data_IF_880233903344
#
_entry.id   IF_880233903344
#
_cell.length_a   1.000
_cell.length_b   1.000
_cell.length_c   1.000
_cell.angle_alpha   90.00
_cell.angle_beta   90.00
_cell.angle_gamma   90.00
#
_symmetry.space_group_name_H-M   'P 1'
#
loop_
_entity.id
_entity.type
_entity.pdbx_description
1 polymer ?
#
# COMPACT_ATOMS: atom_id res chain seq x y z
N UNK A 1 8.06 5.48 -22.86
CA UNK A 1 8.51 5.46 -23.05
C UNK A 1 9.63 5.16 -22.21
N UNK A 2 11.08 5.24 -22.53
CA UNK A 2 11.98 5.01 -21.51
C UNK A 2 12.40 6.12 -20.50
N UNK A 3 11.32 6.86 -19.97
CA UNK A 3 11.70 7.61 -19.28
C UNK A 3 11.26 7.09 -17.44
N UNK A 4 10.59 6.02 -17.27
CA UNK A 4 10.06 5.51 -16.42
C UNK A 4 11.25 5.06 -15.20
N UNK A 5 11.63 5.41 -14.12
CA UNK A 5 12.54 5.12 -13.56
C UNK A 5 11.86 4.33 -12.63
N UNK A 6 12.51 3.07 -12.09
CA UNK A 6 12.59 1.77 -11.91
C UNK A 6 13.24 1.80 -10.23
N UNK A 7 12.38 2.25 -9.21
CA UNK A 7 12.93 1.72 -7.62
C UNK A 7 13.53 0.72 -7.06
N UNK A 8 13.95 0.69 -6.82
CA UNK A 8 14.88 -0.82 -5.92
C UNK A 8 14.37 -0.68 -4.30
N UNK A 9 14.68 0.65 -4.10
CA UNK A 9 14.59 0.58 -2.73
C UNK A 9 13.19 1.84 -2.33
N UNK A 10 13.17 1.44 -0.35
CA UNK A 10 11.74 2.49 -0.14
C UNK A 10 12.57 3.65 0.38
N UNK A 11 12.59 4.73 0.81
CA UNK A 11 13.23 5.92 1.37
C UNK A 11 12.58 5.72 3.55
N UNK A 12 13.02 4.78 3.80
CA UNK A 12 12.68 4.41 5.37
C UNK A 12 13.08 5.77 6.22
N UNK A 13 12.26 6.51 6.76
CA UNK A 13 12.82 7.83 7.59
C UNK A 13 13.19 7.22 8.78
N UNK A 14 14.20 7.83 9.59
CA UNK A 14 14.85 7.37 10.71
C UNK A 14 13.55 7.30 11.98
N UNK A 15 12.80 7.85 11.67
CA UNK A 15 11.72 8.27 13.03
C UNK A 15 10.61 7.30 12.62
N UNK A 16 10.86 6.10 11.94
CA UNK A 16 9.30 5.26 11.50
C UNK A 16 9.02 4.67 12.34
N UNK A 17 9.84 4.37 13.21
CA UNK A 17 9.06 3.15 14.69
C UNK A 17 8.68 4.53 16.18
N UNK A 18 8.97 5.50 15.39
CA UNK A 18 8.81 6.23 16.31
C UNK A 18 7.43 6.66 16.56
N UNK A 19 6.44 6.56 15.11
CA UNK A 19 5.17 7.52 15.08
C UNK A 19 4.44 6.71 15.87
N UNK A 20 3.33 7.08 16.10
CA UNK A 20 2.15 6.75 16.96
C UNK A 20 1.61 5.45 16.07
N UNK A 21 1.26 5.53 15.16
CA UNK A 21 0.85 4.55 13.96
C UNK A 21 1.76 3.49 14.00
N UNK A 22 3.04 3.36 13.99
CA UNK A 22 3.92 2.43 13.79
C UNK A 22 3.55 1.80 15.53
N UNK A 23 4.15 2.44 16.52
CA UNK A 23 3.93 2.01 18.25
C UNK A 23 2.44 1.50 18.48
N UNK A 24 1.53 1.80 17.83
CA UNK A 24 -0.21 1.48 17.90
C UNK A 24 -0.18 0.14 17.20
N UNK A 25 0.53 -0.41 15.94
CA UNK A 25 0.56 -1.17 15.46
C UNK A 25 1.39 -2.60 16.49
N UNK A 26 2.32 -2.20 16.05
CA UNK A 26 3.24 -3.27 17.23
C UNK A 26 2.85 -3.84 18.07
N UNK A 27 2.02 -2.45 19.44
CA UNK A 27 0.95 -3.43 20.56
C UNK A 27 0.29 -4.36 20.39
N UNK A 28 -0.32 -4.44 19.19
CA UNK A 28 -1.47 -5.49 19.21
C UNK A 28 -0.79 -7.03 19.29
N UNK A 29 -1.35 -7.75 19.53
CA UNK A 29 -1.59 -9.49 19.17
C UNK A 29 -0.28 -9.49 17.99
N UNK A 30 0.28 -9.91 17.49
CA UNK A 30 0.91 -10.48 16.19
C UNK A 30 1.30 -9.09 15.58
N UNK A 31 1.68 -7.83 16.19
CA UNK A 31 1.40 -6.52 15.49
C UNK A 31 3.35 -6.69 14.81
N UNK A 32 4.32 -7.29 15.32
CA UNK A 32 5.49 -6.95 14.14
C UNK A 32 4.93 -8.01 13.38
N UNK A 33 4.53 -8.82 12.93
CA UNK A 33 4.19 -9.58 11.87
C UNK A 33 3.31 -8.69 11.43
N UNK A 34 2.52 -8.00 11.28
CA UNK A 34 1.61 -6.54 10.73
C UNK A 34 2.66 -5.75 10.45
N UNK A 35 3.27 -5.38 11.40
CA UNK A 35 4.44 -4.38 10.59
C UNK A 35 5.07 -4.73 9.63
N UNK A 36 5.80 -5.92 9.90
CA UNK A 36 6.56 -6.58 8.24
C UNK A 36 5.55 -6.47 7.24
N UNK A 37 4.63 -6.81 7.39
CA UNK A 37 3.34 -7.09 6.53
C UNK A 37 3.15 -5.80 5.41
N UNK A 38 3.40 -4.36 6.20
CA UNK A 38 2.88 -3.19 5.81
C UNK A 38 4.40 -2.76 4.96
N UNK A 39 5.38 -3.30 5.65
CA UNK A 39 6.61 -2.78 5.20
C UNK A 39 6.56 -3.37 3.40
N UNK A 40 5.82 -4.72 3.54
CA UNK A 40 6.26 -5.32 2.33
C UNK A 40 5.22 -5.12 1.20
N UNK A 41 4.19 -4.53 1.79
CA UNK A 41 3.42 -3.78 0.46
C UNK A 41 3.72 -2.89 0.15
N UNK A 42 4.41 -1.67 1.06
CA UNK A 42 5.12 -0.37 0.91
C UNK A 42 5.82 -0.82 -0.43
N UNK A 43 6.68 -2.11 0.04
CA UNK A 43 7.85 -2.31 -0.98
C UNK A 43 7.26 -2.72 -2.70
N UNK A 44 6.47 -3.84 -2.25
CA UNK A 44 5.76 -4.43 -3.34
C UNK A 44 4.93 -2.41 -4.38
N UNK A 45 4.93 -1.81 -3.75
CA UNK A 45 4.31 -0.85 -4.06
C UNK A 45 4.90 0.17 -4.89
N UNK A 46 6.30 0.30 -4.79
CA UNK A 46 7.00 1.33 -5.52
C UNK A 46 7.09 1.89 -6.14
N UNK A 47 7.17 0.98 -7.89
CA UNK A 47 7.06 0.59 -8.57
C UNK A 47 5.86 1.31 -9.53
N UNK A 48 4.82 1.64 -8.68
CA UNK A 48 3.60 2.27 -9.24
C UNK A 48 2.62 3.08 -8.54
N UNK A 49 3.63 3.60 -8.17
CA UNK A 49 3.27 5.14 -7.07
C UNK A 49 2.60 4.50 -5.66
N UNK A 50 2.93 3.53 -4.91
CA UNK A 50 2.14 3.35 -4.05
C UNK A 50 0.67 2.53 -4.31
N UNK A 51 0.20 2.21 -5.38
CA UNK A 51 -0.64 1.58 -6.14
C UNK A 51 -0.34 -0.22 -5.80
N UNK A 52 -1.45 -1.00 -5.54
CA UNK A 52 -1.25 -2.42 -5.72
C UNK A 52 -2.83 -2.43 -6.47
N UNK A 53 -2.50 -2.89 -7.26
CA UNK A 53 -4.10 -3.59 -8.47
C UNK A 53 -4.31 -4.67 -8.06
N UNK A 54 -5.36 -4.93 -7.68
CA UNK A 54 -5.77 -6.64 -7.70
C UNK A 54 -5.73 -6.97 -9.43
N UNK A 55 -5.27 -8.01 -9.69
CA UNK A 55 -5.20 -8.62 -11.16
C UNK A 55 -6.27 -9.43 -11.84
N UNK A 56 -7.17 -9.66 -10.58
CA UNK A 56 -8.79 -10.27 -10.68
C UNK A 56 -8.18 -11.58 -10.86
N UNK A 57 -6.62 -12.95 -10.93
CA UNK A 57 -6.62 -13.82 -11.63
C UNK A 57 -6.90 -14.88 -9.85
N UNK A 58 -6.62 -14.17 -8.71
CA UNK A 58 -7.19 -15.11 -7.60
C UNK A 58 -8.66 -14.26 -7.06
N UNK A 59 -8.90 -14.86 -6.01
CA UNK A 59 -10.24 -14.99 -5.46
C UNK A 59 -10.49 -13.67 -4.99
N UNK A 60 -9.61 -13.03 -4.24
CA UNK A 60 -9.42 -11.59 -3.99
C UNK A 60 -8.06 -11.20 -3.79
N UNK A 61 -7.73 -9.50 -3.43
CA UNK A 61 -6.84 -8.79 -3.30
C UNK A 61 -6.17 -9.52 -2.33
N UNK A 62 -6.40 -10.31 -1.15
CA UNK A 62 -5.97 -10.87 0.19
C UNK A 62 -5.12 -12.46 -0.78
N UNK A 63 -6.04 -12.92 -1.44
CA UNK A 63 -5.32 -14.17 -2.06
C UNK A 63 -3.74 -13.57 -2.81
N UNK A 64 -4.55 -12.64 -3.78
CA UNK A 64 -3.27 -12.23 -4.74
C UNK A 64 -1.96 -11.80 -3.87
N UNK A 65 -2.49 -11.09 -2.53
CA UNK A 65 -0.92 -10.80 -1.84
C UNK A 65 -0.39 -11.82 -0.90
N UNK A 66 -0.91 -12.95 -0.44
CA UNK A 66 -0.60 -13.55 0.10
C UNK A 66 0.74 -14.70 -0.51
N UNK A 67 0.01 -14.55 -2.13
CA UNK A 67 1.36 -15.18 -3.24
C UNK A 67 2.49 -14.56 -3.19
N UNK A 68 2.19 -12.98 -3.60
CA UNK A 68 3.24 -11.95 -3.42
C UNK A 68 4.44 -11.73 -2.23
N UNK A 69 3.49 -11.65 -1.45
CA UNK A 69 4.49 -11.54 -0.06
C UNK A 69 4.56 -12.30 0.74
N UNK A 70 4.07 -13.64 0.68
CA UNK A 70 4.69 -14.66 1.63
C UNK A 70 4.16 -14.75 2.88
N UNK A 71 2.58 -14.23 2.56
CA UNK A 71 2.39 -14.29 4.31
C UNK A 71 0.42 -15.07 4.78
N UNK A 72 0.38 -14.63 5.14
CA UNK A 72 -0.60 -15.58 6.04
C UNK A 72 -1.90 -14.50 5.30
N UNK A 73 -3.06 -15.02 4.39
CA UNK A 73 -4.33 -14.53 4.26
C UNK A 73 -5.17 -13.63 5.61
N UNK A 74 -4.96 -13.85 6.80
CA UNK A 74 -5.34 -13.36 7.99
C UNK A 74 -5.06 -12.18 8.62
N UNK A 75 -3.62 -12.87 8.31
CA UNK A 75 -2.42 -11.27 8.98
C UNK A 75 -2.53 -10.26 7.77
N UNK A 76 -2.38 -10.73 6.98
CA UNK A 76 -2.52 -9.29 6.16
C UNK A 76 -4.60 -8.46 5.84
N UNK A 77 -5.59 -9.58 5.78
CA UNK A 77 -6.20 -8.86 6.17
C UNK A 77 -6.37 -7.74 7.70
N UNK A 78 -5.94 -8.60 8.67
CA UNK A 78 -6.00 -7.43 9.67
C UNK A 78 -4.81 -6.30 9.48
N UNK A 79 -3.21 -6.47 8.58
CA UNK A 79 -2.82 -5.29 8.48
C UNK A 79 -3.35 -4.21 8.15
N UNK A 80 -4.09 -4.73 6.78
CA UNK A 80 -5.05 -3.92 6.17
C UNK A 80 -5.84 -3.32 7.23
N UNK A 81 -6.54 -3.77 7.33
CA UNK A 81 -7.93 -2.86 8.46
C UNK A 81 -7.25 -1.90 9.23
N UNK A 82 -6.30 -2.63 9.75
CA UNK A 82 -5.41 -1.19 11.14
C UNK A 82 -5.49 -0.16 10.23
N UNK A 83 -4.41 -0.49 8.95
CA UNK A 83 -3.86 0.42 8.22
C UNK A 83 -4.63 1.27 7.57
N UNK A 84 -5.72 1.00 7.25
CA UNK A 84 -7.41 1.43 6.66
C UNK A 84 -7.87 2.51 7.69
N UNK A 85 -7.99 1.90 8.83
CA UNK A 85 -8.64 3.06 10.28
C UNK A 85 -7.48 4.08 10.62
N UNK A 86 -6.08 3.88 10.32
CA UNK A 86 -5.22 4.43 10.47
C UNK A 86 -4.73 5.67 9.10
N UNK A 87 -5.26 5.70 8.23
CA UNK A 87 -4.73 6.52 7.46
C UNK A 87 -3.61 6.12 6.67
N UNK A 88 -3.10 4.91 6.76
CA UNK A 88 -2.15 4.46 6.05
C UNK A 88 -2.26 4.09 4.88
N UNK A 89 -3.64 3.21 4.69
CA UNK A 89 -3.44 2.45 3.33
C UNK A 89 -5.01 2.62 3.19
N UNK A 90 -5.56 3.13 1.88
CA UNK A 90 -6.76 3.30 1.15
C UNK A 90 -6.81 2.40 0.12
N UNK A 91 -8.60 1.93 0.46
CA UNK A 91 -8.60 0.46 -0.21
C UNK A 91 -10.02 1.37 -1.40
N UNK A 92 -9.59 1.13 -2.52
CA UNK A 92 -10.84 1.30 -3.45
C UNK A 92 -11.09 -0.15 -4.34
N UNK A 93 -12.16 -0.64 -4.21
CA UNK A 93 -12.62 -1.67 -5.17
C UNK A 93 -11.82 -2.77 -4.15
N UNK A 94 -11.04 -3.61 -4.63
CA UNK A 94 -9.52 -4.44 -4.93
C UNK A 94 -8.51 -3.58 -4.69
N UNK A 95 -8.45 -2.67 -5.37
CA UNK A 95 -7.10 -1.87 -5.32
C UNK A 95 -6.50 -1.16 -3.36
N UNK A 96 -5.06 -1.69 -3.53
CA UNK A 96 -4.65 -0.85 -2.53
C UNK A 96 -4.18 0.82 -2.86
N UNK A 97 -4.07 1.75 -2.09
CA UNK A 97 -2.82 2.68 -1.95
C UNK A 97 -2.61 2.82 -0.51
N UNK A 98 -0.97 2.67 -0.79
CA UNK A 98 -0.50 3.45 0.26
C UNK A 98 0.21 4.41 0.37
N UNK A 99 -0.50 5.27 1.61
CA UNK A 99 -0.44 6.74 1.06
C UNK A 99 0.65 7.31 1.23
N UNK A 100 1.77 6.77 2.22
CA UNK A 100 3.16 7.30 2.29
C UNK A 100 4.20 7.02 1.11
N UNK A 101 3.36 6.09 0.39
CA UNK A 101 4.66 5.61 -0.56
C UNK A 101 5.39 6.94 -1.50
N UNK A 102 4.50 7.45 -2.31
CA UNK A 102 4.70 8.64 -3.48
C UNK A 102 5.60 9.50 -2.57
N UNK A 103 5.74 10.12 -1.27
CA UNK A 103 6.59 10.43 -0.66
C UNK A 103 8.11 10.47 -0.27
N UNK A 104 7.94 8.30 -0.22
CA UNK A 104 9.19 7.84 -0.08
C UNK A 104 9.85 7.24 -0.85
N UNK A 105 9.63 7.55 -1.96
CA UNK A 105 10.39 6.83 -3.30
C UNK A 105 10.86 7.78 -4.30
N UNK A 106 10.16 9.15 -4.37
CA UNK A 106 11.03 10.22 -5.53
C UNK A 106 10.39 11.53 -5.54
N UNK A 107 10.10 12.10 -6.92
CA UNK A 107 9.56 13.56 -6.92
C UNK A 107 7.98 13.45 -6.83
N UNK A 108 7.77 13.58 -5.50
CA UNK A 108 6.49 13.62 -4.87
C UNK A 108 5.05 14.77 -6.05
N UNK A 109 6.07 15.37 -6.72
CA UNK A 109 4.97 15.68 -7.73
C UNK A 109 4.27 14.78 -8.59
N UNK A 110 5.14 14.02 -9.34
CA UNK A 110 4.69 13.73 -10.28
C UNK A 110 4.06 12.15 -9.59
N UNK A 111 4.01 11.63 -8.51
CA UNK A 111 3.73 10.38 -7.80
C UNK A 111 2.59 10.43 -7.29
N UNK A 112 2.27 12.05 -6.67
CA UNK A 112 0.78 12.49 -6.66
C UNK A 112 0.07 12.53 -7.39
N UNK A 113 0.26 13.26 -8.83
CA UNK A 113 -0.36 13.36 -9.73
C UNK A 113 -0.85 12.23 -10.39
N UNK A 114 -0.09 10.74 -10.02
CA UNK A 114 -0.49 9.75 -11.01
C UNK A 114 -1.18 9.29 -10.04
N UNK A 115 -1.15 9.19 -8.38
CA UNK A 115 -1.72 8.54 -7.91
C UNK A 115 -3.58 9.44 -7.82
N UNK A 116 -3.83 10.50 -7.92
CA UNK A 116 -4.66 11.11 -7.79
C UNK A 116 -5.77 10.96 -9.08
N UNK A 117 -4.66 10.58 -10.38
CA UNK A 117 -5.73 10.39 -11.75
C UNK A 117 -5.99 9.24 -11.58
N UNK A 118 -5.65 8.03 -10.84
CA UNK A 118 -5.78 6.80 -10.67
C UNK A 118 -7.09 7.07 -10.10
N UNK A 119 -7.59 7.63 -8.60
CA UNK A 119 -7.98 7.65 -7.82
C UNK A 119 -9.26 8.14 -8.57
N UNK A 120 -9.58 9.87 -9.76
CA UNK A 120 -10.08 10.37 -10.02
C UNK A 120 -11.05 9.33 -11.39
N UNK A 121 -10.23 8.06 -12.01
CA UNK A 121 -10.75 7.56 -13.00
C UNK A 121 -11.64 6.32 -12.31
N UNK A 122 -11.04 6.04 -10.73
CA UNK A 122 -12.07 5.10 -10.23
C UNK A 122 -13.51 5.90 -9.71
N UNK A 123 -13.44 6.88 -9.51
CA UNK A 123 -14.28 7.57 -8.74
C UNK A 123 -15.75 7.66 -10.13
N UNK A 124 -14.59 7.94 -11.24
CA UNK A 124 -15.86 8.44 -12.51
C UNK A 124 -16.40 7.11 -12.94
N UNK A 125 -15.54 5.94 -12.95
CA UNK A 125 -16.30 4.87 -13.17
C UNK A 125 -17.61 4.12 -12.04
N UNK A 126 -17.55 4.79 -10.97
CA UNK A 126 -18.28 4.69 -10.26
C UNK A 126 -19.24 5.11 -10.24
N UNK A 127 -19.30 6.74 -10.71
CA UNK A 127 -20.80 7.78 -11.08
C UNK A 127 -21.30 7.26 -12.17
N UNK A 128 -20.38 6.32 -13.31
CA UNK A 128 -21.15 6.05 -14.47
C UNK A 128 -22.50 4.48 -14.44
N UNK A 129 -21.48 4.00 -13.50
CA UNK A 129 -22.15 2.67 -13.14
C UNK A 129 -23.61 2.51 -12.83
#
# INVERSE_FOLDING_TARGET
MGDEKRYYWLKLKDDFFQSRKMKKLRKVAGGDTYTIIYLKLQLLSINNDGVIEFEGTDEDIFHQLSLDIDEEIDDIKMTVAFCTANDLIEVQEQDLFLNDVPKLIGSEGASARRVRKHRLKQEKEKQEA
#
